data_IF_281477225639
#
_entry.id   IF_281477225639
#
_cell.length_a   1.000
_cell.length_b   1.000
_cell.length_c   1.000
_cell.angle_alpha   90.00
_cell.angle_beta   90.00
_cell.angle_gamma   90.00
#
_symmetry.space_group_name_H-M   'P 1'
#
loop_
_entity.id
_entity.type
_entity.pdbx_description
1 polymer ?
#
# COMPACT_ATOMS: atom_id res chain seq x y z
N UNK A 1 -14.44 -2.44 22.04
CA UNK A 1 -12.99 -2.22 21.61
C UNK A 1 -13.37 -0.61 20.91
N UNK A 2 -12.77 0.15 21.28
CA UNK A 2 -12.95 1.48 20.35
C UNK A 2 -12.52 1.44 19.10
N UNK A 3 -13.63 1.72 18.25
CA UNK A 3 -13.81 1.64 16.98
C UNK A 3 -12.44 3.23 16.79
N UNK A 4 -11.93 2.69 15.63
CA UNK A 4 -10.77 4.08 15.17
C UNK A 4 -11.08 3.97 13.43
N UNK A 5 -11.01 5.26 13.30
CA UNK A 5 -11.28 5.44 11.73
C UNK A 5 -10.46 6.89 11.45
N UNK A 6 -10.03 6.69 10.21
CA UNK A 6 -8.94 6.81 9.13
C UNK A 6 -10.09 7.71 8.05
N UNK A 7 -9.98 9.31 7.83
CA UNK A 7 -10.27 10.10 7.02
C UNK A 7 -9.30 9.90 5.76
N UNK A 8 -9.20 9.33 4.58
CA UNK A 8 -8.14 9.18 3.87
C UNK A 8 -8.27 9.73 2.49
N UNK A 9 -7.64 10.18 2.29
CA UNK A 9 -7.92 11.03 0.82
C UNK A 9 -6.59 9.86 -0.29
N UNK A 10 -7.22 9.92 -1.38
CA UNK A 10 -6.02 8.65 -2.52
C UNK A 10 -5.30 9.53 -3.36
N UNK A 11 -5.57 10.63 -4.23
CA UNK A 11 -4.45 11.21 -4.83
C UNK A 11 -3.63 12.14 -3.97
N UNK A 12 -1.84 11.63 -4.17
CA UNK A 12 -0.73 12.28 -3.32
C UNK A 12 -1.16 11.43 -1.98
N UNK A 13 -1.57 10.83 -1.97
CA UNK A 13 -1.52 9.88 -0.55
C UNK A 13 -1.35 8.87 -1.09
N UNK A 14 -2.07 7.62 -1.54
CA UNK A 14 -1.98 6.04 -2.35
C UNK A 14 -1.12 6.37 -3.65
N UNK A 15 -1.13 6.88 -4.57
CA UNK A 15 0.01 7.55 -5.21
C UNK A 15 0.35 8.69 -5.30
N UNK A 16 1.55 9.11 -5.28
CA UNK A 16 2.45 10.58 -5.17
C UNK A 16 3.11 10.72 -6.82
N UNK A 17 3.88 12.11 -7.14
CA UNK A 17 4.74 11.99 -7.63
C UNK A 17 6.11 10.70 -7.72
N UNK A 18 6.55 10.78 -6.22
CA UNK A 18 7.40 9.58 -6.41
C UNK A 18 6.95 8.38 -7.02
N UNK A 19 5.84 7.85 -6.65
CA UNK A 19 5.23 6.75 -7.15
C UNK A 19 5.05 6.21 -8.71
N UNK A 20 4.51 7.99 -9.09
CA UNK A 20 4.29 7.50 -10.49
C UNK A 20 5.74 7.41 -11.39
N UNK A 21 6.48 8.29 -10.97
CA UNK A 21 8.12 8.05 -11.53
C UNK A 21 8.39 6.78 -11.31
N UNK A 22 8.46 6.13 -10.45
CA UNK A 22 8.76 4.59 -10.32
C UNK A 22 7.96 3.78 -10.84
N UNK A 23 6.83 3.65 -11.17
CA UNK A 23 5.43 2.96 -11.71
C UNK A 23 4.88 3.18 -12.99
N UNK A 24 5.70 4.46 -13.86
CA UNK A 24 5.19 5.24 -14.99
C UNK A 24 4.17 5.59 -15.38
N UNK A 25 3.11 5.93 -14.24
CA UNK A 25 1.80 6.01 -14.58
C UNK A 25 1.02 6.91 -13.12
N UNK A 26 -0.15 7.49 -13.53
CA UNK A 26 -1.08 7.51 -12.06
C UNK A 26 -2.69 6.68 -12.46
N UNK A 27 -3.11 6.61 -11.73
CA UNK A 27 -4.73 5.42 -11.82
C UNK A 27 -5.60 6.43 -12.52
N UNK A 28 -5.03 7.05 -13.51
CA UNK A 28 -6.20 8.06 -14.50
C UNK A 28 -6.79 7.62 -16.09
N UNK A 29 -6.62 6.47 -16.25
CA UNK A 29 -7.21 5.93 -17.58
C UNK A 29 -8.74 5.33 -17.14
N UNK A 30 -8.82 5.17 -15.63
CA UNK A 30 -10.79 5.13 -15.53
C UNK A 30 -10.72 3.86 -15.81
N UNK A 31 -9.57 2.28 -15.72
CA UNK A 31 -9.96 0.93 -15.78
C UNK A 31 -9.09 0.67 -14.81
N UNK A 32 -10.14 -0.53 -14.65
CA UNK A 32 -9.70 -1.13 -13.46
C UNK A 32 -7.64 -1.73 -13.50
N UNK A 33 -7.32 -1.48 -14.75
CA UNK A 33 -5.56 -1.69 -15.16
C UNK A 33 -4.93 -0.47 -13.94
N UNK A 34 -5.80 0.60 -13.64
CA UNK A 34 -4.83 1.46 -13.01
C UNK A 34 -4.76 0.70 -11.66
N UNK A 35 -5.17 0.21 -11.34
CA UNK A 35 -4.66 -0.72 -9.86
C UNK A 35 -3.00 -0.92 -9.41
N UNK A 36 -2.47 -1.25 -11.26
CA UNK A 36 -0.65 -1.01 -10.82
C UNK A 36 -0.40 0.54 -10.25
N UNK A 37 -0.95 1.22 -10.51
CA UNK A 37 -0.19 2.66 -10.56
C UNK A 37 -0.25 2.80 -8.68
N UNK A 38 -1.11 2.27 -7.80
CA UNK A 38 -1.01 2.35 -6.21
C UNK A 38 0.69 2.03 -5.85
N UNK A 39 0.83 2.65 -4.94
CA UNK A 39 1.93 2.84 -4.39
C UNK A 39 1.60 1.01 -3.18
N UNK A 40 2.53 0.74 -3.68
CA UNK A 40 2.49 -0.72 -2.63
C UNK A 40 2.83 -0.52 -1.34
N UNK A 41 4.17 0.70 -1.11
CA UNK A 41 4.71 1.16 0.11
C UNK A 41 3.33 1.50 1.10
N UNK A 42 3.10 2.64 0.69
CA UNK A 42 1.82 3.17 1.10
C UNK A 42 0.68 2.55 1.36
N UNK A 43 0.32 1.53 0.35
CA UNK A 43 -1.04 0.47 0.83
C UNK A 43 -0.52 -0.26 2.06
N UNK A 44 1.19 -0.44 1.76
CA UNK A 44 1.46 -1.47 3.13
C UNK A 44 1.67 -0.61 4.50
N UNK A 45 1.60 0.41 4.62
CA UNK A 45 1.38 1.09 5.76
C UNK A 45 -0.19 1.14 6.01
N UNK A 46 -0.56 1.64 5.06
CA UNK A 46 -2.08 1.81 5.42
C UNK A 46 -2.70 0.27 6.01
N UNK A 47 -2.51 -1.01 5.35
CA UNK A 47 -2.44 -2.25 6.04
C UNK A 47 -2.28 -2.56 6.98
N UNK A 48 -1.07 -2.04 7.73
CA UNK A 48 -0.63 -1.98 9.40
C UNK A 48 -1.74 -1.15 10.05
N UNK A 49 -1.87 0.06 9.75
CA UNK A 49 -2.78 0.53 10.41
C UNK A 49 -4.29 -0.06 10.50
N UNK A 50 -4.30 -1.09 9.67
CA UNK A 50 -5.45 -1.70 10.07
C UNK A 50 -5.15 -2.89 11.10
N UNK A 51 -4.38 -3.25 10.99
CA UNK A 51 -3.89 -4.64 11.61
C UNK A 51 -3.36 -4.26 13.03
N UNK A 52 -2.86 -3.24 13.07
CA UNK A 52 -2.48 -2.70 14.76
C UNK A 52 -3.25 -1.58 15.09
N UNK A 53 -3.85 -1.14 14.71
CA UNK A 53 -4.38 0.11 15.30
C UNK A 53 -6.63 -0.49 15.16
N UNK A 54 -6.87 -1.78 14.17
CA UNK A 54 -8.23 -1.69 14.16
C UNK A 54 -9.06 -0.97 13.31
N UNK A 55 -8.13 0.15 12.39
CA UNK A 55 -8.97 1.48 12.08
C UNK A 55 -9.54 0.52 10.93
N UNK A 56 -10.68 1.85 10.88
CA UNK A 56 -11.50 1.11 9.66
C UNK A 56 -11.19 2.90 8.59
N UNK A 57 -11.59 2.82 6.95
CA UNK A 57 -11.24 3.67 6.35
C UNK A 57 -12.61 4.81 6.29
N UNK A 58 -12.59 5.83 6.19
CA UNK A 58 -12.97 6.39 4.98
C UNK A 58 -13.14 7.37 4.09
N UNK A 59 -13.54 6.79 2.53
CA UNK A 59 -12.53 7.75 1.74
C UNK A 59 -13.42 8.78 1.38
N UNK A 60 -12.43 10.04 1.55
CA UNK A 60 -13.01 11.66 0.60
C UNK A 60 -12.83 11.51 -0.49
N UNK A 61 -13.79 12.51 -1.11
CA UNK A 61 -13.48 12.86 -2.53
C UNK A 61 -13.82 11.82 -3.79
N UNK A 62 -13.34 11.95 -5.07
CA UNK A 62 -13.90 11.44 -5.88
C UNK A 62 -14.09 10.15 -6.67
N UNK A 63 -12.59 9.46 -5.45
CA UNK A 63 -13.15 7.87 -5.66
C UNK A 63 -14.14 7.41 -5.11
N UNK A 64 -15.76 7.62 -4.90
CA UNK A 64 -16.79 7.59 -4.38
C UNK A 64 -17.66 6.55 -5.42
N UNK A 65 -17.23 6.79 -6.91
CA UNK A 65 -18.42 6.40 -8.02
C UNK A 65 -17.40 6.03 -9.19
N UNK A 66 -18.39 4.41 -9.23
CA UNK A 66 -17.52 4.28 -11.05
C UNK A 66 -16.37 3.24 -11.00
N UNK A 67 -15.27 3.57 -11.91
CA UNK A 67 -14.11 3.15 -11.79
C UNK A 67 -13.50 3.32 -10.67
N UNK A 68 -13.50 4.11 -9.98
CA UNK A 68 -12.28 4.32 -8.97
C UNK A 68 -12.85 3.35 -7.91
N UNK A 69 -14.27 3.02 -7.27
CA UNK A 69 -14.66 2.93 -6.41
C UNK A 69 -14.51 1.47 -6.82
N UNK A 70 -14.62 0.89 -7.62
CA UNK A 70 -13.95 -0.60 -8.66
C UNK A 70 -12.39 -1.19 -7.56
N UNK A 71 -11.71 -0.08 -8.28
CA UNK A 71 -10.15 -0.10 -8.15
C UNK A 71 -10.16 -0.30 -6.48
N UNK A 72 -10.55 0.78 -5.72
CA UNK A 72 -10.48 0.39 -4.53
C UNK A 72 -10.77 -1.19 -3.77
N UNK A 73 -12.27 -1.55 -4.36
CA UNK A 73 -12.44 -2.50 -3.73
C UNK A 73 -11.06 -3.82 -3.93
N UNK A 74 -10.09 -3.25 -4.86
CA UNK A 74 -9.37 -4.52 -5.07
C UNK A 74 -7.77 -4.06 -4.57
N UNK A 75 -7.96 -3.15 -3.87
CA UNK A 75 -6.89 -2.99 -3.15
C UNK A 75 -6.65 -3.17 -1.53
N UNK A 76 -7.76 -4.41 -1.34
CA UNK A 76 -7.89 -4.43 0.09
C UNK A 76 -7.71 -3.99 1.38
N UNK A 77 -8.50 -2.93 1.60
CA UNK A 77 -8.28 -1.76 2.07
C UNK A 77 -10.14 -2.05 3.21
N UNK A 78 -10.14 -1.93 4.68
CA UNK A 78 -11.00 -1.74 5.02
C UNK A 78 -11.71 -0.78 5.07
N UNK A 79 -12.50 0.03 4.18
CA UNK A 79 -13.27 0.56 3.78
C UNK A 79 -14.56 0.55 4.57
N UNK A 80 -15.13 1.71 5.29
CA UNK A 80 -16.40 1.45 5.88
C UNK A 80 -17.39 2.33 5.35
N UNK A 81 -17.23 3.38 4.49
CA UNK A 81 -17.84 4.00 3.81
C UNK A 81 -16.69 5.16 3.46
N UNK A 82 -17.84 6.30 2.51
CA UNK A 82 -17.12 7.41 1.88
C UNK A 82 -17.74 8.35 2.23
N UNK A 83 -17.88 9.81 2.13
CA UNK A 83 -17.70 11.10 2.35
C UNK A 83 -18.71 11.72 1.73
N UNK A 84 -20.06 12.49 2.45
CA UNK A 84 -20.89 12.14 1.55
C UNK A 84 -20.87 14.34 0.57
N UNK A 85 -20.86 13.86 -0.66
CA UNK A 85 -20.36 15.32 -1.55
C UNK A 85 -21.63 16.86 -1.01
N UNK A 86 -20.72 17.53 -0.44
CA UNK A 86 -20.83 18.56 -0.06
C UNK A 86 -20.06 20.02 -0.51
N UNK A 87 -21.03 21.34 -1.03
CA UNK A 87 -19.72 22.43 -1.03
C UNK A 87 -19.11 22.61 0.19
N UNK A 88 -17.69 23.52 0.28
CA UNK A 88 -17.01 23.66 1.14
C UNK A 88 -15.83 22.85 1.30
N UNK A 89 -15.58 22.10 0.36
CA UNK A 89 -14.37 21.35 0.24
C UNK A 89 -14.16 20.26 1.54
N UNK A 90 -12.98 19.24 1.42
CA UNK A 90 -12.47 18.16 1.98
C UNK A 90 -12.61 18.28 3.45
N UNK A 91 -12.94 19.19 4.04
CA UNK A 91 -13.00 19.52 5.65
C UNK A 91 -14.50 19.49 5.88
N UNK A 92 -15.64 20.40 4.85
CA UNK A 92 -16.56 20.02 4.95
C UNK A 92 -17.60 18.48 4.47
N UNK A 93 -16.93 17.83 3.73
CA UNK A 93 -17.34 16.78 3.66
C UNK A 93 -17.35 15.83 4.88
N UNK A 94 -16.07 15.91 5.32
CA UNK A 94 -15.56 14.99 7.07
C UNK A 94 -16.94 15.74 7.71
N UNK A 95 -17.09 16.67 7.82
CA UNK A 95 -18.01 17.13 8.95
C UNK A 95 -19.56 16.37 8.16
N UNK A 96 -19.60 16.67 7.29
CA UNK A 96 -21.05 16.16 6.93
C UNK A 96 -20.62 14.55 7.21
N UNK A 97 -19.82 13.92 6.87
CA UNK A 97 -20.14 12.44 7.38
C UNK A 97 -20.00 12.42 8.68
N UNK A 98 -19.04 12.97 10.01
CA UNK A 98 -19.57 12.77 11.14
C UNK A 98 -21.02 13.73 11.63
N UNK A 99 -21.95 14.45 10.57
CA UNK A 99 -22.90 14.77 11.11
C UNK A 99 -24.08 13.54 11.14
N UNK A 100 -23.58 12.62 10.35
CA UNK A 100 -24.48 11.40 10.30
C UNK A 100 -23.82 10.37 10.78
N UNK A 101 -22.56 9.94 11.62
CA UNK A 101 -21.75 9.00 12.14
C UNK A 101 -21.17 9.80 13.23
N UNK A 102 -21.62 9.34 14.52
CA UNK A 102 -20.75 9.85 15.59
C UNK A 102 -19.36 9.59 15.74
N UNK A 103 -18.74 10.73 15.82
CA UNK A 103 -17.23 10.43 15.58
C UNK A 103 -16.51 9.70 16.92
N UNK A 104 -15.65 8.58 16.51
CA UNK A 104 -14.95 7.67 17.66
C UNK A 104 -13.74 8.64 18.22
N UNK A 105 -13.52 7.59 19.45
CA UNK A 105 -13.09 8.20 20.52
C UNK A 105 -11.37 8.26 19.90
N UNK A 106 -11.15 8.00 19.16
CA UNK A 106 -9.90 8.07 18.04
C UNK A 106 -9.91 8.45 16.06
N UNK A 107 -9.75 8.70 16.31
CA UNK A 107 -9.61 8.86 14.59
C UNK A 107 -9.26 9.99 13.77
N UNK A 108 -8.10 10.01 13.09
CA UNK A 108 -7.25 10.36 11.96
C UNK A 108 -7.84 10.95 10.50
N UNK A 109 -7.01 12.27 10.35
CA UNK A 109 -6.87 12.33 8.36
C UNK A 109 -5.75 12.49 8.39
N UNK A 110 -5.55 11.89 7.25
CA UNK A 110 -4.52 11.28 6.11
C UNK A 110 -4.64 11.98 4.79
N UNK A 111 -4.37 13.14 4.39
CA UNK A 111 -4.51 14.28 3.33
C UNK A 111 -3.53 15.03 3.08
N UNK A 112 -3.68 15.06 1.54
CA UNK A 112 -2.91 16.39 1.20
C UNK A 112 -3.65 17.75 1.23
N UNK A 113 -4.92 17.80 1.78
CA UNK A 113 -5.26 19.00 2.01
C UNK A 113 -4.09 20.21 2.90
N UNK A 114 -4.69 21.42 2.89
CA UNK A 114 -3.66 22.65 3.26
C UNK A 114 -4.83 22.48 4.88
N UNK A 115 -4.01 22.73 6.12
CA UNK A 115 -4.51 23.07 7.03
C UNK A 115 -5.59 23.67 7.42
N UNK A 116 -5.56 25.18 6.23
CA UNK A 116 -6.16 26.53 6.54
C UNK A 116 -7.69 26.02 5.90
N UNK A 117 -7.34 25.02 4.79
CA UNK A 117 -8.86 24.53 4.41
C UNK A 117 -9.67 23.75 5.35
N UNK A 118 -9.38 23.31 6.81
CA UNK A 118 -9.59 22.59 8.06
C UNK A 118 -10.02 23.37 9.29
N UNK A 119 -11.07 22.91 9.74
CA UNK A 119 -11.57 23.50 11.22
C UNK A 119 -10.33 23.16 12.16
N UNK A 120 -10.29 23.85 13.27
CA UNK A 120 -9.46 23.90 14.38
C UNK A 120 -9.37 22.59 15.40
N UNK A 121 -10.30 22.11 15.10
CA UNK A 121 -10.68 20.35 15.47
C UNK A 121 -10.33 19.32 14.43
N UNK A 122 -10.50 19.80 13.31
CA UNK A 122 -9.73 18.89 12.18
C UNK A 122 -8.03 18.63 12.06
N UNK A 123 -8.12 19.90 12.06
CA UNK A 123 -6.44 20.10 11.96
C UNK A 123 -5.06 19.29 12.87
N UNK A 124 -6.05 19.25 14.59
CA UNK A 124 -5.83 18.64 15.27
C UNK A 124 -5.70 17.20 15.10
N UNK A 125 -6.35 16.25 14.11
CA UNK A 125 -6.32 15.12 13.76
C UNK A 125 -5.66 15.10 12.48
N UNK A 126 -5.21 16.36 12.03
CA UNK A 126 -4.51 16.15 10.41
C UNK A 126 -2.91 15.82 10.73
N UNK A 127 -2.78 14.44 9.28
CA UNK A 127 -1.66 14.08 9.27
C UNK A 127 -1.38 14.21 7.79
N UNK A 128 -0.71 15.61 7.64
CA UNK A 128 -0.66 16.00 6.46
C UNK A 128 0.10 15.60 5.52
N UNK A 129 -0.05 15.08 4.02
CA UNK A 129 0.88 14.41 3.08
C UNK A 129 1.35 15.19 2.04
N UNK A 130 2.89 15.29 1.96
CA UNK A 130 2.99 15.69 0.87
C UNK A 130 3.04 15.12 -0.43
N UNK A 131 2.20 15.47 -1.46
CA UNK A 131 2.16 14.79 -2.72
C UNK A 131 2.66 14.59 -3.35
N UNK A 132 4.07 15.20 -3.65
CA UNK A 132 5.58 14.45 -4.37
C UNK A 132 5.97 13.63 -3.91
N UNK A 133 5.86 13.26 -2.61
CA UNK A 133 6.86 12.24 -1.80
C UNK A 133 5.51 11.18 -1.21
N UNK A 134 4.38 11.16 -1.20
CA UNK A 134 3.25 9.83 -0.77
C UNK A 134 3.29 9.67 0.58
N UNK A 135 2.44 8.89 1.36
CA UNK A 135 2.54 8.14 2.77
C UNK A 135 4.18 7.65 2.83
N UNK A 136 4.71 8.30 3.89
CA UNK A 136 5.55 8.18 4.14
C UNK A 136 5.97 7.65 5.86
N UNK A 137 6.90 6.59 6.33
CA UNK A 137 6.92 6.43 7.40
C UNK A 137 7.06 7.26 8.65
N UNK A 138 7.15 8.52 8.52
CA UNK A 138 6.66 9.48 9.44
C UNK A 138 5.26 9.84 9.70
N UNK A 139 4.51 9.69 8.85
CA UNK A 139 2.94 10.11 8.54
C UNK A 139 2.53 8.70 8.93
N UNK A 140 2.85 7.69 8.46
CA UNK A 140 2.74 6.70 9.49
C UNK A 140 3.07 6.50 10.85
N UNK A 141 3.72 7.12 11.45
CA UNK A 141 4.33 7.07 12.86
C UNK A 141 3.42 7.90 13.46
N UNK A 142 3.00 9.58 12.93
CA UNK A 142 1.88 10.42 13.45
C UNK A 142 0.55 9.72 13.30
N UNK A 143 0.09 9.30 12.62
CA UNK A 143 -1.28 8.37 12.11
C UNK A 143 -1.55 7.56 13.53
N UNK A 144 -0.32 6.94 13.91
CA UNK A 144 -0.57 5.66 15.14
C UNK A 144 -0.72 6.86 16.50
N UNK A 145 -0.01 7.84 16.26
CA UNK A 145 0.12 8.57 17.67
C UNK A 145 -1.09 9.30 17.95
N UNK A 146 -1.79 9.98 17.05
CA UNK A 146 -3.40 10.13 16.84
C UNK A 146 -4.40 9.30 17.20
N UNK A 147 -4.24 8.05 16.36
CA UNK A 147 -4.81 6.83 17.04
C UNK A 147 -4.54 6.58 18.27
N UNK A 148 -3.86 6.81 19.10
CA UNK A 148 -3.17 6.26 20.29
C UNK A 148 -3.12 4.90 20.34
N UNK A 149 -2.34 4.19 19.58
CA UNK A 149 -1.84 3.50 18.92
C UNK A 149 -0.19 3.41 19.23
N UNK A 150 0.38 2.44 20.18
CA UNK A 150 1.82 2.68 20.50
C UNK A 150 2.47 1.86 18.82
N UNK A 151 3.55 2.41 18.39
CA UNK A 151 4.46 2.29 17.56
C UNK A 151 4.94 0.51 17.62
N UNK A 152 4.42 -0.31 17.39
CA UNK A 152 5.47 -1.36 17.48
C UNK A 152 7.07 -0.97 17.37
N UNK A 153 7.88 -1.83 17.99
CA UNK A 153 9.15 -1.19 17.93
C UNK A 153 9.53 -2.23 17.00
N UNK A 154 8.82 -3.22 16.39
CA UNK A 154 9.36 -3.91 14.91
C UNK A 154 9.16 -3.34 13.52
N UNK A 155 8.60 -2.02 13.52
CA UNK A 155 8.26 -1.15 12.26
C UNK A 155 9.37 -0.97 11.78
N UNK A 156 10.56 -0.69 11.95
CA UNK A 156 11.96 -0.52 11.53
C UNK A 156 12.81 -1.44 11.60
N UNK A 157 12.76 -2.00 10.57
CA UNK A 157 14.45 -2.64 10.47
C UNK A 157 15.26 -1.79 10.48
N UNK A 158 16.01 -1.72 11.60
CA UNK A 158 16.91 -0.90 11.74
C UNK A 158 17.27 -0.28 9.97
N UNK A 159 17.14 0.80 9.36
CA UNK A 159 17.35 1.39 8.48
C UNK A 159 18.57 2.41 7.96
N UNK A 160 18.78 1.58 8.95
CA UNK A 160 20.77 1.91 9.22
C UNK A 160 21.24 0.68 8.28
N UNK A 161 21.33 1.34 7.11
CA UNK A 161 22.04 0.29 5.63
C UNK A 161 23.32 -0.29 6.98
N UNK A 162 23.59 -1.17 7.66
CA UNK A 162 24.69 -1.92 8.09
C UNK A 162 25.55 -1.30 7.44
N UNK A 163 26.93 -0.70 8.15
CA UNK A 163 28.10 -0.22 7.68
C UNK A 163 28.69 -1.16 7.16
N UNK A 164 28.65 -2.43 6.76
CA UNK A 164 28.73 -3.43 6.84
C UNK A 164 28.18 -4.43 5.63
N UNK A 165 27.01 -3.41 5.42
CA UNK A 165 26.12 -4.04 4.40
C UNK A 165 26.62 -4.08 2.73
N UNK A 166 27.35 -2.84 2.71
CA UNK A 166 28.34 -2.50 1.31
C UNK A 166 29.27 -3.39 1.33
N UNK A 167 30.07 -3.96 2.03
CA UNK A 167 31.09 -4.87 2.37
C UNK A 167 30.75 -6.43 1.99
N UNK A 168 29.53 -6.88 2.49
CA UNK A 168 28.55 -7.67 2.66
C UNK A 168 28.50 -8.31 1.07
N UNK A 169 28.11 -7.28 0.37
CA UNK A 169 27.55 -6.72 -1.20
C UNK A 169 28.30 -7.26 -2.31
N UNK A 170 29.51 -6.46 -1.61
CA UNK A 170 30.52 -6.36 -2.60
C UNK A 170 31.26 -7.80 -2.38
N UNK A 171 31.52 -8.70 -1.33
CA UNK A 171 31.93 -9.68 -0.99
C UNK A 171 31.25 -10.61 -1.76
N UNK A 172 29.62 -10.51 -1.60
CA UNK A 172 28.79 -11.78 -2.17
C UNK A 172 29.42 -11.40 -3.87
N UNK A 173 28.92 -10.41 -4.63
CA UNK A 173 29.43 -9.77 -5.52
C UNK A 173 30.79 -10.42 -6.57
N UNK A 174 31.98 -10.39 -5.55
CA UNK A 174 33.41 -11.28 -5.98
C UNK A 174 33.16 -12.48 -5.87
N UNK A 175 32.32 -13.12 -4.57
CA UNK A 175 31.85 -14.43 -4.43
C UNK A 175 31.45 -14.84 -5.96
N UNK A 176 30.53 -14.19 -6.32
CA UNK A 176 29.62 -14.50 -7.21
C UNK A 176 30.37 -14.79 -8.79
N UNK A 177 31.56 -14.07 -8.69
CA UNK A 177 32.35 -13.67 -9.75
C UNK A 177 33.60 -14.98 -9.68
N UNK A 178 33.88 -15.15 -9.19
CA UNK A 178 34.80 -16.63 -8.62
C UNK A 178 34.48 -17.52 -8.59
N UNK A 179 33.40 -17.85 -7.67
CA UNK A 179 32.88 -19.78 -8.03
C UNK A 179 31.24 -19.57 -8.18
N UNK A 180 30.88 -19.00 -9.62
CA UNK A 180 29.40 -18.60 -10.09
C UNK A 180 28.26 -19.92 -9.61
N UNK A 181 28.99 -20.97 -9.71
CA UNK A 181 28.31 -22.55 -9.30
C UNK A 181 28.03 -22.46 -7.73
N UNK A 182 28.28 -21.97 -7.36
CA UNK A 182 28.06 -21.24 -5.74
C UNK A 182 26.34 -21.04 -5.47
N UNK A 183 26.17 -20.22 -6.50
CA UNK A 183 25.38 -19.20 -6.46
C UNK A 183 24.15 -19.98 -7.66
N UNK A 184 24.34 -20.83 -8.36
CA UNK A 184 24.13 -21.67 -9.27
C UNK A 184 22.50 -22.78 -8.47
N UNK A 185 21.02 -22.82 -8.70
CA UNK A 185 20.42 -23.47 -7.87
C UNK A 185 21.20 -24.87 -8.67
N UNK A 186 21.21 -25.92 -7.40
CA UNK A 186 21.18 -27.13 -7.74
C UNK A 186 20.75 -27.98 -8.90
N UNK A 187 21.51 -28.75 -9.59
CA UNK A 187 20.78 -29.27 -10.68
C UNK A 187 19.50 -29.71 -10.37
N UNK A 188 18.96 -30.54 -9.08
CA UNK A 188 18.12 -31.11 -8.77
C UNK A 188 17.09 -30.10 -9.08
N UNK A 189 16.94 -28.63 -8.80
CA UNK A 189 16.28 -27.86 -8.49
C UNK A 189 16.28 -26.75 -9.83
N UNK A 190 17.32 -26.88 -10.41
CA UNK A 190 16.68 -26.47 -11.98
C UNK A 190 15.87 -26.97 -12.78
N UNK A 191 15.90 -28.61 -12.45
CA UNK A 191 15.26 -29.36 -13.34
C UNK A 191 13.67 -29.53 -12.73
N UNK A 192 13.28 -28.94 -11.53
CA UNK A 192 12.14 -28.97 -10.86
C UNK A 192 11.42 -27.58 -11.00
N UNK A 193 12.51 -26.68 -11.34
CA UNK A 193 11.80 -25.55 -11.76
C UNK A 193 11.72 -25.27 -13.10
N UNK A 194 11.78 -25.72 -13.99
CA UNK A 194 12.02 -26.49 -15.49
C UNK A 194 10.77 -27.19 -15.74
N UNK A 195 10.46 -27.98 -14.83
CA UNK A 195 9.40 -28.87 -14.98
C UNK A 195 8.31 -28.09 -14.85
N UNK A 196 8.37 -27.44 -13.66
CA UNK A 196 7.11 -26.14 -13.00
C UNK A 196 6.71 -25.02 -14.03
N UNK A 197 7.81 -24.79 -14.96
CA UNK A 197 7.67 -23.74 -15.62
C UNK A 197 6.90 -24.47 -16.52
N UNK A 198 7.61 -25.70 -17.41
CA UNK A 198 7.21 -26.63 -18.36
C UNK A 198 5.12 -26.69 -18.72
N UNK A 199 4.83 -26.96 -16.89
CA UNK A 199 3.80 -27.13 -16.37
C UNK A 199 2.51 -25.90 -16.60
N UNK A 200 3.41 -25.13 -15.50
CA UNK A 200 2.73 -23.74 -16.11
C UNK A 200 2.09 -23.11 -17.70
N UNK A 201 3.23 -22.91 -18.12
CA UNK A 201 3.32 -22.82 -19.86
C UNK A 201 2.25 -23.90 -20.10
N UNK A 202 1.96 -24.90 -20.21
CA UNK A 202 0.90 -25.80 -20.67
C UNK A 202 -0.49 -25.71 -20.11
N UNK A 203 -0.39 -24.90 -18.96
CA UNK A 203 -1.83 -25.03 -18.52
C UNK A 203 -2.10 -23.38 -19.16
N UNK A 204 -1.38 -22.96 -19.44
CA UNK A 204 -1.50 -21.63 -19.76
C UNK A 204 -2.18 -21.42 -21.09
N UNK A 205 -1.37 -22.35 -21.96
CA UNK A 205 -1.36 -22.28 -23.66
C UNK A 205 -3.01 -24.04 -23.76
N UNK A 206 -3.36 -24.35 -23.45
CA UNK A 206 -4.42 -25.08 -23.04
C UNK A 206 -3.85 -26.45 -23.98
N UNK A 207 -2.35 -26.90 -24.28
CA UNK A 207 -1.87 -27.71 -24.61
C UNK A 207 -1.79 -29.33 -23.17
N UNK A 208 -2.49 -30.02 -23.44
CA UNK A 208 -2.00 -31.48 -22.73
C UNK A 208 -0.87 -31.77 -22.94
N UNK A 209 -0.29 -32.20 -21.99
CA UNK A 209 1.51 -33.04 -22.06
C UNK A 209 1.09 -33.91 -22.29
N UNK A 210 1.50 -34.99 -23.30
CA UNK A 210 1.12 -36.33 -24.00
C UNK A 210 1.96 -36.99 -22.65
N UNK A 211 1.09 -38.09 -22.14
CA UNK A 211 1.45 -39.17 -20.77
C UNK A 211 2.36 -40.07 -21.85
N UNK A 212 4.16 -39.53 -21.30
CA UNK A 212 5.05 -40.70 -21.73
C UNK A 212 5.00 -41.96 -20.58
N UNK A 213 4.31 -43.36 -21.42
CA UNK A 213 3.81 -44.35 -20.87
C UNK A 213 5.07 -44.49 -19.67
N UNK A 214 4.69 -44.86 -18.34
CA UNK A 214 4.95 -45.84 -17.79
C UNK A 214 4.42 -47.85 -18.48
N UNK A 215 5.56 -48.17 -19.28
CA UNK A 215 5.39 -49.45 -18.80
C UNK A 215 6.24 -50.16 -17.90
N UNK A 216 5.44 -50.87 -17.14
CA UNK A 216 6.70 -52.34 -16.32
C UNK A 216 8.04 -52.57 -16.15
#
# INVERSE_FOLDING_TARGET
>A
MSERLIMLDVPGVLYSDRSATRLGGTPNTGTLRDVRYFDPIALGYLRRLFGIAGARVVVSDAWRRGTPAAIFQQLDLQVEGMTPPVAGGHGAEIDAWFAQHPAPGAWVIISTAAPESLTDEQRAHLVQVNPAEGLTVDIFRKALDILGVACPSTITPDSRVDPDLKAKLRHLQQLAREAPERFMPAPAAAEARERAMAIAVASLTGKQLESGAIHA
#
